data_IF_564577784690
#
_entry.id   IF_564577784690
#
_cell.length_a   1.000
_cell.length_b   1.000
_cell.length_c   1.000
_cell.angle_alpha   90.00
_cell.angle_beta   90.00
_cell.angle_gamma   90.00
#
_symmetry.space_group_name_H-M   'P 1'
#
loop_
_entity.id
_entity.type
_entity.pdbx_description
1 polymer ?
#
# COMPACT_ATOMS: atom_id res chain seq x y z
N UNK A 1 -23.89 15.39 -14.02
CA UNK A 1 -23.53 14.30 -14.67
C UNK A 1 -22.29 13.67 -14.07
N UNK A 2 -22.14 12.75 -13.31
CA UNK A 2 -20.75 12.16 -12.47
C UNK A 2 -20.51 11.19 -13.37
N UNK A 3 -19.31 11.87 -13.62
CA UNK A 3 -18.22 11.18 -14.78
C UNK A 3 -17.20 10.25 -14.57
N UNK A 4 -17.54 9.04 -14.15
CA UNK A 4 -17.16 8.20 -13.82
C UNK A 4 -16.10 7.52 -14.17
N UNK A 5 -14.88 7.86 -13.69
CA UNK A 5 -13.74 8.18 -14.01
C UNK A 5 -13.24 6.29 -13.96
N UNK A 6 -13.31 6.41 -15.49
CA UNK A 6 -12.92 3.82 -15.54
C UNK A 6 -11.54 4.09 -15.44
N UNK A 7 -11.26 3.83 -14.22
CA UNK A 7 -10.16 3.29 -13.51
C UNK A 7 -9.26 1.91 -14.25
N UNK A 8 -8.27 2.05 -14.97
CA UNK A 8 -7.68 1.48 -15.84
C UNK A 8 -7.39 0.14 -15.28
N UNK A 9 -6.66 0.11 -14.53
CA UNK A 9 -6.24 -1.13 -13.27
C UNK A 9 -7.49 -2.22 -12.98
N UNK A 10 -8.53 -1.47 -12.76
CA UNK A 10 -9.89 -2.17 -12.17
C UNK A 10 -10.58 -2.50 -13.82
N UNK A 11 -10.54 -1.68 -14.88
CA UNK A 11 -11.35 -2.21 -16.13
C UNK A 11 -10.30 -3.78 -16.44
N UNK A 12 -9.06 -3.79 -16.42
CA UNK A 12 -8.55 -4.80 -16.97
C UNK A 12 -8.63 -5.87 -15.98
N UNK A 13 -8.52 -5.60 -14.44
CA UNK A 13 -8.74 -7.14 -13.95
C UNK A 13 -10.20 -7.50 -14.18
N UNK A 14 -11.23 -6.99 -14.87
CA UNK A 14 -12.23 -7.32 -14.96
C UNK A 14 -12.55 -8.09 -16.27
N UNK A 15 -11.76 -7.67 -16.83
CA UNK A 15 -12.03 -7.92 -18.57
C UNK A 15 -11.08 -9.25 -18.65
N UNK A 16 -9.85 -9.05 -18.26
CA UNK A 16 -9.03 -9.94 -18.49
C UNK A 16 -8.69 -10.77 -17.22
N UNK A 17 -7.93 -10.41 -16.25
CA UNK A 17 -7.12 -10.72 -15.26
C UNK A 17 -8.64 -11.85 -14.27
N UNK A 18 -9.57 -11.37 -14.30
CA UNK A 18 -10.59 -12.38 -13.04
C UNK A 18 -10.34 -13.63 -14.41
N UNK A 19 -10.94 -13.83 -15.70
CA UNK A 19 -11.01 -15.00 -16.40
C UNK A 19 -9.90 -15.84 -16.77
N UNK A 20 -9.07 -15.09 -16.67
CA UNK A 20 -7.50 -15.83 -16.30
C UNK A 20 -7.39 -16.78 -15.49
N UNK A 21 -7.33 -16.05 -13.90
CA UNK A 21 -7.16 -16.32 -12.37
C UNK A 21 -8.55 -17.88 -12.66
N UNK A 22 -9.61 -17.30 -13.13
CA UNK A 22 -10.64 -18.67 -13.39
C UNK A 22 -10.41 -20.22 -13.56
N UNK A 23 -9.89 -19.62 -14.81
CA UNK A 23 -9.33 -20.33 -15.89
C UNK A 23 -7.79 -21.60 -15.07
N UNK A 24 -7.13 -20.77 -14.25
CA UNK A 24 -5.76 -20.97 -13.96
C UNK A 24 -6.46 -22.06 -12.51
N UNK A 25 -7.45 -21.05 -12.20
CA UNK A 25 -7.10 -22.16 -10.41
C UNK A 25 -8.51 -22.50 -10.39
N UNK A 26 -9.09 -22.82 -11.56
CA UNK A 26 -10.83 -23.68 -11.77
C UNK A 26 -12.10 -23.24 -10.79
N UNK A 27 -12.52 -21.95 -10.17
CA UNK A 27 -12.97 -21.64 -9.77
C UNK A 27 -14.64 -21.78 -10.23
N UNK A 28 -15.28 -22.50 -9.63
CA UNK A 28 -16.80 -22.58 -10.31
C UNK A 28 -18.02 -21.75 -9.89
N UNK A 29 -17.29 -20.63 -8.89
CA UNK A 29 -18.07 -19.47 -8.41
C UNK A 29 -17.20 -18.34 -8.96
N UNK A 30 -18.23 -16.93 -9.72
CA UNK A 30 -17.01 -15.82 -10.05
C UNK A 30 -16.78 -15.12 -8.59
N UNK A 31 -17.15 -15.75 -7.64
CA UNK A 31 -16.84 -15.03 -6.29
C UNK A 31 -16.02 -15.39 -5.29
N UNK A 32 -16.02 -16.65 -5.92
CA UNK A 32 -14.31 -17.26 -5.48
C UNK A 32 -12.99 -16.47 -6.06
N UNK A 33 -13.02 -15.78 -7.29
CA UNK A 33 -11.90 -14.68 -7.59
C UNK A 33 -11.23 -14.55 -6.56
N UNK A 34 -10.10 -14.15 -6.71
CA UNK A 34 -9.16 -13.42 -5.97
C UNK A 34 -9.51 -11.96 -6.29
N UNK A 35 -9.39 -10.92 -5.42
CA UNK A 35 -9.33 -9.11 -5.80
C UNK A 35 -9.05 -8.55 -4.59
N UNK A 36 -8.39 -7.14 -5.11
CA UNK A 36 -8.13 -6.52 -4.24
C UNK A 36 -9.54 -5.81 -3.15
N UNK A 37 -8.91 -5.66 -1.65
CA UNK A 37 -10.20 -5.20 -0.97
C UNK A 37 -9.56 -3.99 -0.23
N UNK A 38 -8.73 -3.47 0.40
CA UNK A 38 -7.81 -2.38 0.60
C UNK A 38 -6.50 -2.42 0.81
N UNK A 39 -5.93 -1.22 0.39
CA UNK A 39 -4.74 -0.96 0.71
C UNK A 39 -4.33 0.21 1.75
N UNK A 40 -3.59 -0.37 2.77
CA UNK A 40 -3.08 0.07 3.98
C UNK A 40 -1.76 0.61 3.23
N UNK A 41 -1.57 1.91 3.85
CA UNK A 41 -0.81 2.75 3.72
C UNK A 41 0.01 3.32 5.23
N UNK A 42 1.00 2.81 5.63
CA UNK A 42 1.46 2.92 6.79
C UNK A 42 2.83 3.37 7.08
N UNK A 43 2.75 5.03 7.96
CA UNK A 43 3.87 5.40 8.34
C UNK A 43 4.40 5.35 9.68
N UNK A 44 5.35 5.02 10.21
CA UNK A 44 5.79 4.74 11.41
C UNK A 44 6.90 5.88 11.76
N UNK A 45 6.36 6.92 12.70
CA UNK A 45 7.14 8.26 13.11
C UNK A 45 7.50 8.06 14.74
N UNK A 46 8.36 6.86 15.23
CA UNK A 46 8.93 7.02 16.50
C UNK A 46 9.75 8.04 16.90
N UNK A 47 10.23 8.85 16.23
CA UNK A 47 10.77 9.70 16.94
C UNK A 47 9.53 11.38 16.93
N UNK A 48 8.74 11.00 16.49
CA UNK A 48 7.41 12.24 17.44
C UNK A 48 7.34 11.82 18.37
N UNK A 49 7.61 11.20 19.29
CA UNK A 49 7.59 11.19 20.45
C UNK A 49 8.52 11.61 21.34
N UNK A 50 9.15 12.52 20.85
CA UNK A 50 10.06 13.77 20.68
C UNK A 50 9.74 14.85 20.47
N UNK A 51 9.41 14.67 19.24
CA UNK A 51 8.69 16.11 18.69
C UNK A 51 7.33 15.93 17.96
N UNK A 52 6.82 16.06 18.42
CA UNK A 52 5.21 16.20 17.89
C UNK A 52 4.89 16.89 16.15
N UNK A 53 5.99 17.46 16.11
CA UNK A 53 5.64 18.14 14.54
C UNK A 53 6.16 17.32 13.34
N UNK A 54 7.24 16.24 13.77
CA UNK A 54 7.30 15.19 12.55
C UNK A 54 6.14 14.38 12.44
N UNK A 55 5.00 14.58 12.74
CA UNK A 55 3.56 13.91 12.54
C UNK A 55 3.13 14.52 11.57
N UNK A 56 3.32 16.17 11.85
CA UNK A 56 2.10 16.49 10.76
C UNK A 56 2.96 16.63 9.34
N UNK A 57 4.47 16.45 9.43
CA UNK A 57 4.73 16.43 7.97
C UNK A 57 4.18 14.77 6.95
N UNK A 58 4.73 14.00 8.43
CA UNK A 58 4.15 12.89 7.68
C UNK A 58 2.70 12.62 7.23
N UNK A 59 1.46 13.21 8.40
CA UNK A 59 0.06 13.39 7.67
C UNK A 59 -0.31 14.10 6.32
N UNK A 60 0.87 14.91 6.24
CA UNK A 60 0.86 15.88 5.20
C UNK A 60 1.19 15.13 3.58
N UNK A 61 2.32 14.33 3.99
CA UNK A 61 2.85 13.55 2.44
C UNK A 61 2.14 12.50 2.73
N UNK A 62 1.48 11.56 3.56
CA UNK A 62 0.38 10.55 3.06
C UNK A 62 -0.60 11.24 2.74
N UNK A 63 -1.23 12.74 2.94
CA UNK A 63 -2.61 13.20 2.59
C UNK A 63 -2.75 13.31 1.15
N UNK A 64 -1.21 13.79 0.44
CA UNK A 64 -0.66 14.26 -1.11
C UNK A 64 -0.72 12.93 -1.42
N UNK A 65 -0.12 11.96 -1.53
CA UNK A 65 0.00 10.27 -1.58
C UNK A 65 -1.36 9.74 -2.03
N UNK A 66 -1.96 9.59 -1.06
CA UNK A 66 -3.31 9.19 -0.95
C UNK A 66 -4.65 10.11 -1.38
N UNK A 67 -4.27 10.61 -1.33
CA UNK A 67 -5.93 12.05 -1.95
C UNK A 67 -7.04 11.81 -0.60
N UNK A 68 -6.44 11.16 0.65
CA UNK A 68 -7.23 10.95 1.80
C UNK A 68 -6.58 11.21 3.24
N UNK A 69 -7.78 12.05 4.20
CA UNK A 69 -6.88 12.47 4.83
C UNK A 69 -6.45 10.96 6.18
N UNK A 70 -5.11 11.21 6.55
CA UNK A 70 -4.49 10.13 7.71
C UNK A 70 -4.80 10.01 8.74
N UNK A 71 -5.31 8.60 9.85
CA UNK A 71 -5.49 8.39 10.80
C UNK A 71 -4.17 8.32 11.50
N UNK A 72 -4.09 9.85 12.90
CA UNK A 72 -2.72 9.19 13.72
C UNK A 72 -2.80 8.69 14.86
N UNK A 73 -2.10 7.61 14.75
CA UNK A 73 -2.05 6.53 15.64
C UNK A 73 -1.37 6.78 16.81
N UNK A 74 -1.76 6.91 18.11
CA UNK A 74 -1.20 7.04 19.23
C UNK A 74 -1.12 5.55 19.57
N UNK A 75 -0.04 6.11 20.82
CA UNK A 75 0.86 4.52 21.62
C UNK A 75 -0.76 4.23 22.70
N UNK A 76 -0.33 3.10 23.22
CA UNK A 76 -1.24 2.53 23.43
C UNK A 76 -0.82 2.16 24.85
N UNK A 77 0.71 2.01 25.78
CA UNK A 77 1.26 1.92 26.33
C UNK A 77 2.27 3.04 26.82
N UNK A 78 2.84 3.41 28.10
CA UNK A 78 3.57 3.57 28.45
C UNK A 78 5.04 3.13 28.05
N UNK A 79 6.16 3.26 27.90
CA UNK A 79 7.42 2.85 27.54
C UNK A 79 8.62 3.49 27.74
N UNK A 80 9.26 2.99 29.23
CA UNK A 80 10.00 4.12 29.85
C UNK A 80 11.87 3.73 28.58
N UNK A 81 12.13 3.27 28.22
CA UNK A 81 13.06 2.82 26.93
C UNK A 81 13.24 3.50 26.09
N UNK A 82 11.97 3.81 25.31
CA UNK A 82 11.36 4.85 23.97
C UNK A 82 11.13 5.84 24.46
N UNK A 83 11.20 6.25 26.11
CA UNK A 83 10.76 7.29 26.27
C UNK A 83 9.31 8.04 25.79
N UNK A 84 8.34 6.87 25.60
CA UNK A 84 7.04 6.75 25.13
C UNK A 84 6.39 6.90 26.21
N UNK A 85 5.12 8.14 26.09
CA UNK A 85 3.77 7.59 26.81
C UNK A 85 2.70 7.36 26.75
N UNK A 86 1.55 6.76 26.93
CA UNK A 86 0.44 6.36 26.68
C UNK A 86 -0.62 7.70 25.84
N UNK A 87 -0.65 7.67 24.89
CA UNK A 87 -1.63 8.64 23.96
C UNK A 87 -0.50 9.61 23.37
N UNK A 88 0.71 9.47 23.16
CA UNK A 88 1.33 9.71 21.97
C UNK A 88 1.31 9.54 20.68
N UNK A 89 1.35 10.39 20.09
CA UNK A 89 1.44 10.74 18.31
C UNK A 89 2.60 9.41 18.37
N UNK A 90 2.58 8.49 16.99
CA UNK A 90 3.31 7.27 16.69
C UNK A 90 3.89 7.01 15.31
N UNK A 91 2.48 7.59 14.51
CA UNK A 91 2.40 7.14 12.83
C UNK A 91 1.17 7.80 12.44
N UNK A 92 0.99 7.36 11.42
CA UNK A 92 -0.33 8.14 10.29
C UNK A 92 -0.22 6.98 9.39
N UNK A 93 -1.78 6.45 8.87
CA UNK A 93 -2.11 5.77 8.58
C UNK A 93 -3.30 5.69 7.59
N UNK A 94 -3.21 5.45 6.36
CA UNK A 94 -4.14 5.32 5.30
C UNK A 94 -4.80 3.83 4.96
N UNK A 95 -6.36 3.79 4.81
CA UNK A 95 -6.50 2.73 4.40
C UNK A 95 -7.53 2.99 2.81
N UNK A 96 -7.24 2.58 2.30
CA UNK A 96 -8.06 2.94 0.56
C UNK A 96 -9.02 1.70 0.15
N UNK A 97 -10.00 2.36 0.16
CA UNK A 97 -10.95 1.09 -1.00
C UNK A 97 -11.59 1.17 -2.04
N UNK A 98 -11.97 0.99 -2.78
CA UNK A 98 -12.94 1.24 -4.27
C UNK A 98 -12.12 1.94 -4.91
N UNK A 99 -12.81 2.96 -5.94
CA UNK A 99 -11.56 3.20 -7.25
C UNK A 99 -10.08 3.79 -6.67
N UNK A 100 -10.28 4.68 -5.47
CA UNK A 100 -9.17 5.37 -4.91
C UNK A 100 -8.28 4.04 -4.63
N UNK A 101 -8.57 2.51 -4.02
CA UNK A 101 -7.23 1.62 -4.26
C UNK A 101 -6.94 1.44 -5.75
N UNK A 102 -7.75 1.07 -6.34
CA UNK A 102 -7.24 1.06 -8.03
C UNK A 102 -6.20 1.94 -8.54
N UNK A 103 -6.71 3.57 -8.28
CA UNK A 103 -5.92 4.20 -8.65
C UNK A 103 -4.39 4.15 -8.13
N UNK A 104 -4.48 4.24 -6.89
CA UNK A 104 -3.27 4.36 -5.83
C UNK A 104 -2.37 3.07 -6.53
N UNK A 105 -3.03 1.78 -6.62
CA UNK A 105 -2.43 0.44 -7.25
C UNK A 105 -2.18 1.22 -8.75
N UNK A 106 -2.34 1.16 -9.34
CA UNK A 106 -2.13 1.73 -11.00
C UNK A 106 -0.61 2.69 -11.12
N UNK A 107 -1.34 3.60 -10.21
CA UNK A 107 0.64 4.39 -9.86
C UNK A 107 1.42 3.66 -9.45
N UNK A 108 1.18 3.35 -8.17
CA UNK A 108 2.21 2.74 -7.42
C UNK A 108 3.14 1.78 -8.28
N UNK A 109 2.34 0.96 -9.29
CA UNK A 109 3.06 -0.19 -10.30
C UNK A 109 3.84 0.29 -11.43
N UNK A 110 2.54 1.52 -11.91
CA UNK A 110 3.37 2.21 -13.02
C UNK A 110 4.06 3.51 -13.06
N UNK A 111 4.67 3.95 -12.15
CA UNK A 111 5.15 5.08 -11.84
C UNK A 111 6.62 4.81 -10.69
N UNK A 112 5.87 4.50 -9.36
CA UNK A 112 6.61 4.72 -8.35
C UNK A 112 7.26 3.66 -8.31
N UNK A 113 6.50 2.57 -8.43
CA UNK A 113 8.04 1.04 -8.38
C UNK A 113 8.95 1.42 -9.25
N UNK A 114 8.95 1.91 -10.81
CA UNK A 114 10.20 2.00 -11.52
C UNK A 114 11.10 2.81 -11.25
N UNK A 115 10.82 3.95 -10.24
CA UNK A 115 11.79 5.21 -9.92
C UNK A 115 12.18 4.39 -8.13
N UNK A 116 12.25 3.49 -7.75
CA UNK A 116 12.80 2.80 -6.89
C UNK A 116 14.94 3.17 -7.12
N UNK A 117 15.52 3.61 -6.35
CA UNK A 117 16.46 3.51 -6.39
C UNK A 117 17.00 2.08 -6.48
N UNK A 118 17.82 1.31 -7.34
CA UNK A 118 18.16 -0.31 -7.66
C UNK A 118 17.26 -1.00 -7.52
N UNK A 119 16.16 -0.58 -7.65
CA UNK A 119 15.09 -1.62 -7.45
C UNK A 119 15.49 -3.04 -8.45
N UNK A 120 14.93 -4.09 -8.06
CA UNK A 120 15.56 -5.12 -8.27
C UNK A 120 14.27 -6.17 -8.10
N UNK A 121 13.27 -6.10 -7.44
CA UNK A 121 11.66 -6.55 -7.79
C UNK A 121 11.19 -6.67 -6.57
N UNK A 122 9.98 -6.92 -6.14
CA UNK A 122 9.65 -7.20 -4.72
C UNK A 122 10.14 -9.07 -4.38
N UNK A 123 10.28 -9.24 -2.97
CA UNK A 123 10.37 -10.35 -2.58
C UNK A 123 9.01 -11.00 -2.32
N UNK A 124 9.09 -12.53 -3.12
CA UNK A 124 8.04 -13.16 -3.30
C UNK A 124 7.94 -13.88 -2.15
N UNK A 125 8.57 -13.74 -0.57
CA UNK A 125 7.98 -14.17 1.01
C UNK A 125 7.78 -13.37 1.64
N UNK A 126 7.13 -12.18 1.16
CA UNK A 126 6.27 -11.13 2.26
C UNK A 126 5.02 -11.52 2.48
N UNK A 127 4.32 -12.79 1.71
CA UNK A 127 2.78 -12.76 1.84
C UNK A 127 2.49 -13.29 3.41
N UNK A 128 1.49 -13.42 4.03
CA UNK A 128 1.14 -13.50 5.82
C UNK A 128 0.76 -14.93 5.72
N UNK A 129 0.28 -15.85 4.52
CA UNK A 129 -0.20 -17.46 4.69
C UNK A 129 -1.72 -17.27 4.30
N UNK A 130 -2.10 -15.70 4.32
CA UNK A 130 -3.75 -15.73 3.75
C UNK A 130 -4.30 -14.60 2.38
N UNK A 131 -2.94 -15.11 1.43
CA UNK A 131 -2.64 -14.33 0.52
C UNK A 131 -2.39 -12.47 0.24
N UNK A 132 -2.94 -12.45 1.30
CA UNK A 132 -1.99 -10.83 0.99
C UNK A 132 -0.77 -10.26 1.75
N UNK A 133 -0.17 -9.25 0.97
CA UNK A 133 0.79 -8.73 0.69
C UNK A 133 1.77 -7.38 0.87
N UNK A 134 2.83 -7.52 2.03
CA UNK A 134 3.41 -6.15 2.82
C UNK A 134 4.58 -6.21 2.29
N UNK A 135 4.78 -4.82 1.93
CA UNK A 135 6.38 -4.27 1.39
C UNK A 135 6.57 -2.84 2.19
N UNK A 136 7.88 -2.70 2.44
CA UNK A 136 8.21 -1.21 2.71
C UNK A 136 8.59 -0.70 1.52
N UNK A 137 8.40 0.68 1.54
CA UNK A 137 9.52 1.49 0.84
C UNK A 137 10.25 2.70 1.63
N UNK A 138 11.30 2.74 1.40
CA UNK A 138 12.31 3.87 1.95
C UNK A 138 12.36 5.14 2.22
N UNK A 139 11.90 5.66 0.83
CA UNK A 139 11.35 7.21 1.14
C UNK A 139 9.97 7.35 0.49
N UNK A 140 9.55 8.80 1.06
CA UNK A 140 8.31 8.82 0.29
C UNK A 140 8.71 9.54 -0.69
N UNK A 141 9.96 10.08 -1.72
CA UNK A 141 9.89 10.79 -2.54
C UNK A 141 9.68 10.09 -3.82
N UNK A 142 10.07 8.64 -3.80
CA UNK A 142 9.29 7.87 -4.93
C UNK A 142 8.26 7.86 -5.57
N UNK A 143 7.59 8.62 -4.60
CA UNK A 143 6.12 9.22 -5.15
C UNK A 143 6.18 10.59 -6.20
N UNK A 144 5.50 10.82 -6.86
CA UNK A 144 5.90 11.95 -7.89
C UNK A 144 5.11 13.01 -7.69
N UNK A 145 4.28 13.04 -6.94
CA UNK A 145 3.25 14.17 -6.16
C UNK A 145 4.11 14.60 -4.98
N UNK A 146 5.21 13.85 -4.54
CA UNK A 146 5.74 14.75 -3.63
C UNK A 146 7.10 15.50 -3.96
N UNK A 147 6.88 16.94 -3.64
CA UNK A 147 8.22 17.79 -4.28
C UNK A 147 9.28 17.83 -2.98
N UNK A 148 10.38 17.21 -3.67
CA UNK A 148 11.88 17.13 -2.94
C UNK A 148 12.16 18.00 -1.93
N UNK A 149 12.58 19.37 -2.48
CA UNK A 149 12.11 20.58 -2.56
C UNK A 149 11.49 20.82 -0.61
N UNK A 150 10.21 20.68 -0.63
CA UNK A 150 9.15 20.50 0.50
C UNK A 150 9.54 19.40 1.88
N UNK A 151 10.22 18.19 1.10
CA UNK A 151 10.31 17.06 2.14
C UNK A 151 11.59 17.90 3.37
N UNK A 152 10.23 17.43 4.27
CA UNK A 152 11.41 17.81 5.54
C UNK A 152 12.58 17.13 5.92
N UNK A 153 12.13 15.54 6.11
CA UNK A 153 12.78 14.89 6.34
C UNK A 153 12.10 13.14 5.24
N UNK A 154 13.25 12.35 4.82
CA UNK A 154 12.88 11.51 4.16
C UNK A 154 12.19 10.15 5.25
N UNK A 155 11.11 9.66 5.04
CA UNK A 155 10.30 8.71 5.74
C UNK A 155 9.89 7.47 4.78
N UNK A 156 10.22 6.61 5.82
CA UNK A 156 9.85 5.29 5.29
C UNK A 156 8.37 5.10 5.20
N UNK A 157 7.74 4.38 4.75
CA UNK A 157 6.12 3.70 5.05
C UNK A 157 5.73 2.14 4.33
N UNK A 158 5.48 1.38 5.16
CA UNK A 158 4.54 0.23 4.95
C UNK A 158 3.30 0.19 3.81
N UNK A 159 3.52 -0.39 2.80
CA UNK A 159 2.05 -0.71 1.89
C UNK A 159 1.69 -2.48 1.90
N UNK A 160 0.78 -2.66 2.84
CA UNK A 160 -0.27 -3.45 2.84
C UNK A 160 -1.29 -3.89 1.86
N UNK A 161 -0.88 -4.94 1.17
CA UNK A 161 -2.35 -5.09 -0.04
C UNK A 161 -3.11 -6.35 0.95
N UNK A 162 -4.15 -6.37 1.16
CA UNK A 162 -5.16 -7.15 1.25
C UNK A 162 -6.27 -7.53 0.27
N UNK A 163 -6.31 -8.87 0.12
CA UNK A 163 -6.95 -9.17 -0.89
C UNK A 163 -7.84 -10.37 -0.69
N UNK A 164 -8.99 -11.08 -1.19
CA UNK A 164 -9.39 -11.89 -0.70
C UNK A 164 -9.03 -13.43 -0.95
N UNK A 165 -7.96 -13.65 -1.71
CA UNK A 165 -7.10 -14.91 -1.62
C UNK A 165 -7.29 -15.53 -0.22
N UNK A 166 -7.61 -17.19 -0.70
CA UNK A 166 -7.66 -17.97 0.59
C UNK A 166 -5.89 -18.22 1.17
N UNK A 167 -5.09 -18.69 -0.05
CA UNK A 167 -3.64 -18.94 0.09
C UNK A 167 -2.63 -17.99 -0.92
N UNK A 168 -1.42 -17.86 0.00
CA UNK A 168 -0.99 -17.23 -1.17
C UNK A 168 -0.41 -16.98 -2.39
N UNK A 169 -0.65 -18.71 -2.72
CA UNK A 169 -0.68 -19.13 -4.30
C UNK A 169 -1.43 -18.19 -4.93
N UNK A 170 -2.77 -18.09 -4.45
CA UNK A 170 -3.89 -17.10 -5.19
C UNK A 170 -3.40 -16.11 -4.86
N UNK A 171 -3.17 -15.73 -3.91
CA UNK A 171 -2.34 -13.82 -3.35
C UNK A 171 -1.40 -13.30 -5.17
N UNK A 172 -0.50 -14.62 -5.01
CA UNK A 172 0.79 -14.20 -5.53
C UNK A 172 0.28 -14.36 -7.21
N UNK A 173 -0.58 -14.95 -8.02
CA UNK A 173 -1.16 -15.09 -8.93
C UNK A 173 -1.71 -13.95 -8.90
N UNK A 174 -2.69 -13.53 -8.65
CA UNK A 174 -3.42 -12.35 -8.37
C UNK A 174 -2.23 -11.14 -8.64
N UNK A 175 -1.38 -10.44 -7.94
CA UNK A 175 -0.58 -9.75 -8.05
C UNK A 175 0.16 -9.93 -8.72
N UNK A 176 0.78 -10.85 -9.55
CA UNK A 176 1.69 -10.96 -10.86
C UNK A 176 0.49 -10.79 -11.91
N UNK A 177 -0.31 -11.11 -11.75
CA UNK A 177 -1.50 -10.81 -12.99
C UNK A 177 -1.73 -9.29 -13.29
N UNK A 178 -1.46 -8.67 -12.04
CA UNK A 178 -1.81 -7.19 -11.98
C UNK A 178 -0.51 -6.39 -12.22
N UNK A 179 0.45 -6.98 -12.03
CA UNK A 179 1.98 -6.68 -12.64
C UNK A 179 2.66 -5.96 -11.50
N UNK A 180 2.48 -7.07 -10.53
CA UNK A 180 3.64 -6.60 -9.69
C UNK A 180 5.08 -7.28 -9.91
N UNK A 181 6.08 -6.66 -9.92
CA UNK A 181 7.55 -7.24 -10.08
C UNK A 181 8.10 -7.80 -8.91
N UNK A 182 7.70 -9.03 -9.03
CA UNK A 182 8.31 -10.10 -8.33
C UNK A 182 9.46 -10.50 -8.51
N UNK A 183 10.44 -11.01 -7.66
CA UNK A 183 12.04 -11.20 -8.07
C UNK A 183 11.82 -12.74 -8.41
N UNK A 184 12.37 -12.69 -9.93
CA UNK A 184 12.63 -14.62 -9.91
C UNK A 184 13.28 -14.82 -8.85
N UNK A 185 12.94 -16.25 -8.23
CA UNK A 185 13.59 -16.96 -7.70
C UNK A 185 14.88 -17.65 -7.93
#
# INVERSE_FOLDING_TARGET
MTTTIDVRLKTRYRNEIAGALKTQFGYKNPMQIPTLVKIVVNMGVGEAARDSKLIEGAVRDLQIITGQKPQVTKSRKSIAQFKLRENMPIGAHVTMRGDRMWEFADRLLSISLPRIRDFRGLSPKQFDGNGNYTFGLTEQVVFPEIEQDKVDRPRGMDITIVTTAQNDDEGRALLKALGFPFKEA
#
